data_IF_880302369002
#
_entry.id   IF_880302369002
#
_cell.length_a   1.000
_cell.length_b   1.000
_cell.length_c   1.000
_cell.angle_alpha   90.00
_cell.angle_beta   90.00
_cell.angle_gamma   90.00
#
_symmetry.space_group_name_H-M   'P 1'
#
loop_
_entity.id
_entity.type
_entity.pdbx_description
1 polymer ?
2 non-polymer ?
3 non-polymer ?
4 non-polymer ?
5 water ?
#
# COMPACT_ATOMS: atom_id res chain seq x y z
N UNK A 6 18.50 6.01 -17.60
CA UNK A 6 18.85 6.37 -16.22
C UNK A 6 18.18 7.67 -15.74
N UNK A 7 18.26 8.72 -16.56
CA UNK A 7 17.58 9.95 -16.17
C UNK A 7 16.08 9.87 -16.44
N UNK A 8 15.66 9.13 -17.47
CA UNK A 8 14.23 8.88 -17.61
C UNK A 8 13.72 8.00 -16.48
N UNK A 9 14.59 7.16 -15.90
CA UNK A 9 14.21 6.49 -14.66
C UNK A 9 14.08 7.51 -13.53
N UNK A 10 15.00 8.47 -13.47
CA UNK A 10 14.93 9.47 -12.44
C UNK A 10 13.61 10.20 -12.49
N UNK A 11 13.16 10.57 -13.69
CA UNK A 11 11.88 11.24 -13.82
C UNK A 11 10.72 10.33 -13.41
N UNK A 12 10.85 9.02 -13.58
CA UNK A 12 9.75 8.13 -13.21
C UNK A 12 9.67 7.98 -11.70
N UNK A 13 10.82 7.76 -11.05
CA UNK A 13 10.84 7.75 -9.59
C UNK A 13 10.39 9.08 -9.03
N UNK A 14 10.76 10.16 -9.71
CA UNK A 14 10.28 11.47 -9.34
C UNK A 14 8.77 11.53 -9.32
N UNK A 15 8.16 11.21 -10.46
CA UNK A 15 6.69 11.27 -10.56
C UNK A 15 6.04 10.33 -9.56
N UNK A 16 6.56 9.11 -9.43
CA UNK A 16 5.96 8.16 -8.50
C UNK A 16 5.98 8.70 -7.09
N UNK A 17 7.10 9.29 -6.67
CA UNK A 17 7.17 9.88 -5.34
C UNK A 17 6.19 11.02 -5.19
N UNK A 18 6.07 11.87 -6.21
CA UNK A 18 5.16 12.99 -6.14
C UNK A 18 3.71 12.52 -5.97
N UNK A 19 3.22 11.69 -6.90
CA UNK A 19 1.86 11.18 -6.83
C UNK A 19 1.63 10.45 -5.51
N UNK A 20 2.63 9.70 -5.04
CA UNK A 20 2.47 8.99 -3.78
C UNK A 20 2.27 9.93 -2.61
N UNK A 21 3.14 10.95 -2.53
CA UNK A 21 3.03 11.97 -1.50
C UNK A 21 1.68 12.67 -1.57
N UNK A 22 1.22 12.98 -2.79
CA UNK A 22 -0.11 13.57 -2.96
C UNK A 22 -1.20 12.62 -2.49
N UNK A 23 -0.99 11.31 -2.62
CA UNK A 23 -1.96 10.37 -2.09
C UNK A 23 -2.06 10.48 -0.59
N UNK A 24 -0.91 10.55 0.09
CA UNK A 24 -0.94 10.67 1.55
C UNK A 24 -1.50 12.02 1.98
N UNK A 25 -1.10 13.10 1.28
CA UNK A 25 -1.62 14.41 1.60
C UNK A 25 -3.12 14.46 1.44
N UNK A 26 -3.63 13.86 0.35
CA UNK A 26 -5.06 13.89 0.09
C UNK A 26 -5.82 13.05 1.10
N UNK A 27 -5.22 11.94 1.53
CA UNK A 27 -5.80 11.16 2.62
C UNK A 27 -5.94 12.01 3.87
N UNK A 28 -4.85 12.66 4.28
CA UNK A 28 -4.86 13.43 5.51
C UNK A 28 -5.81 14.61 5.42
N UNK A 29 -5.68 15.43 4.38
CA UNK A 29 -6.60 16.54 4.15
C UNK A 29 -8.04 16.07 4.20
N UNK A 30 -8.33 14.90 3.62
CA UNK A 30 -9.70 14.39 3.58
C UNK A 30 -10.23 14.04 4.97
N UNK A 31 -9.45 13.28 5.74
CA UNK A 31 -9.98 12.89 7.05
C UNK A 31 -9.98 14.07 8.01
N UNK A 32 -9.00 14.96 7.90
CA UNK A 32 -8.93 16.08 8.83
C UNK A 32 -9.94 17.16 8.47
N UNK A 33 -9.93 17.63 7.21
CA UNK A 33 -10.89 18.62 6.71
C UNK A 33 -12.31 18.08 6.67
N UNK A 34 -12.56 17.21 5.68
CA UNK A 34 -13.92 16.85 5.29
C UNK A 34 -14.60 15.91 6.27
N UNK A 35 -13.84 14.99 6.88
CA UNK A 35 -14.38 14.16 7.93
C UNK A 35 -14.10 14.83 9.28
N UNK A 36 -14.11 14.05 10.35
CA UNK A 36 -14.06 14.60 11.70
C UNK A 36 -12.65 14.71 12.27
N UNK A 37 -11.67 14.01 11.69
CA UNK A 37 -10.30 14.04 12.18
C UNK A 37 -9.75 12.67 12.52
N UNK A 38 -8.71 12.63 13.35
CA UNK A 38 -8.13 11.37 13.83
C UNK A 38 -8.23 11.31 15.36
N UNK A 39 -7.77 10.20 15.92
CA UNK A 39 -7.80 9.98 17.35
C UNK A 39 -7.84 8.50 17.63
N UNK A 40 -7.54 8.13 18.87
CA UNK A 40 -7.57 6.71 19.22
C UNK A 40 -8.86 6.32 19.94
N UNK A 41 -9.87 7.19 19.91
CA UNK A 41 -11.27 6.82 20.13
C UNK A 41 -12.16 8.02 19.79
N UNK A 42 -12.98 7.86 18.76
CA UNK A 42 -13.79 8.93 18.21
C UNK A 42 -15.31 8.77 18.29
N UNK A 43 -15.89 7.73 17.68
CA UNK A 43 -15.17 6.56 17.18
C UNK A 43 -14.76 6.61 15.71
N UNK A 44 -15.48 7.36 14.89
CA UNK A 44 -15.05 7.53 13.51
C UNK A 44 -13.73 8.28 13.41
N UNK A 45 -13.40 9.11 14.41
CA UNK A 45 -12.06 9.68 14.51
C UNK A 45 -11.01 8.59 14.50
N UNK A 46 -11.30 7.46 15.16
CA UNK A 46 -10.38 6.33 15.14
C UNK A 46 -10.45 5.60 13.81
N UNK A 47 -11.65 5.50 13.24
CA UNK A 47 -11.80 4.84 11.96
C UNK A 47 -10.94 5.52 10.90
N UNK A 48 -11.03 6.84 10.81
CA UNK A 48 -10.31 7.56 9.77
C UNK A 48 -8.79 7.39 9.88
N UNK A 49 -8.31 6.64 10.87
CA UNK A 49 -6.95 6.11 10.80
C UNK A 49 -6.83 5.06 9.71
N UNK A 50 -7.92 4.32 9.42
CA UNK A 50 -7.90 3.24 8.44
C UNK A 50 -7.46 3.73 7.07
N UNK A 51 -8.20 4.61 6.38
CA UNK A 51 -7.70 5.06 5.07
C UNK A 51 -6.31 5.70 5.15
N UNK A 52 -6.05 6.50 6.18
CA UNK A 52 -4.77 7.21 6.26
C UNK A 52 -3.61 6.24 6.41
N UNK A 53 -3.69 5.36 7.40
CA UNK A 53 -2.69 4.30 7.51
C UNK A 53 -2.55 3.52 6.21
N UNK A 54 -3.67 3.03 5.66
CA UNK A 54 -3.63 2.16 4.49
C UNK A 54 -2.95 2.82 3.32
N UNK A 55 -3.32 4.06 2.99
CA UNK A 55 -2.65 4.78 1.94
C UNK A 55 -1.17 4.90 2.24
N UNK A 56 -0.84 5.19 3.49
CA UNK A 56 0.53 5.56 3.83
C UNK A 56 1.47 4.36 3.77
N UNK A 57 1.22 3.37 4.60
CA UNK A 57 2.03 2.17 4.58
C UNK A 57 1.75 1.27 3.39
N UNK A 58 0.49 0.86 3.22
CA UNK A 58 0.17 -0.25 2.34
C UNK A 58 0.31 0.12 0.88
N UNK A 59 -0.14 1.31 0.50
CA UNK A 59 0.02 1.75 -0.87
C UNK A 59 1.37 2.42 -1.08
N UNK A 60 1.74 3.37 -0.22
CA UNK A 60 2.91 4.18 -0.53
C UNK A 60 4.20 3.51 -0.08
N UNK A 61 4.32 3.20 1.21
CA UNK A 61 5.53 2.58 1.69
C UNK A 61 5.79 1.27 0.94
N UNK A 62 4.75 0.46 0.71
CA UNK A 62 4.94 -0.75 -0.08
C UNK A 62 5.25 -0.44 -1.53
N UNK A 63 4.61 0.60 -2.07
CA UNK A 63 4.96 1.03 -3.41
C UNK A 63 6.45 1.29 -3.55
N UNK A 64 7.04 1.89 -2.53
CA UNK A 64 8.46 2.22 -2.60
C UNK A 64 9.31 0.98 -2.36
N UNK A 65 8.98 0.22 -1.32
CA UNK A 65 9.68 -1.04 -1.05
C UNK A 65 9.73 -1.93 -2.28
N UNK A 66 8.68 -1.90 -3.10
CA UNK A 66 8.63 -2.81 -4.24
C UNK A 66 9.72 -2.46 -5.25
N UNK A 67 10.07 -1.18 -5.34
CA UNK A 67 11.05 -0.73 -6.33
C UNK A 67 12.35 -0.26 -5.66
N UNK A 68 12.58 -0.61 -4.39
CA UNK A 68 13.79 -0.13 -3.74
C UNK A 68 15.04 -0.67 -4.42
N UNK A 69 15.01 -1.90 -4.93
CA UNK A 69 16.21 -2.51 -5.50
C UNK A 69 16.60 -1.90 -6.82
N UNK A 70 15.73 -1.15 -7.47
CA UNK A 70 15.96 -0.65 -8.82
C UNK A 70 16.48 0.77 -8.83
N UNK A 71 16.92 1.28 -7.68
CA UNK A 71 17.56 2.59 -7.63
C UNK A 71 19.03 2.44 -8.01
N UNK A 72 19.50 3.16 -9.04
CA UNK A 72 20.90 2.99 -9.47
C UNK A 72 21.94 3.27 -8.39
N UNK A 73 21.71 4.25 -7.52
CA UNK A 73 22.69 4.59 -6.50
C UNK A 73 22.85 3.49 -5.45
N UNK A 74 22.16 2.38 -5.63
CA UNK A 74 22.35 1.22 -4.76
C UNK A 74 22.90 0.02 -5.51
N UNK A 75 23.06 0.10 -6.84
CA UNK A 75 23.45 -1.11 -7.56
C UNK A 75 24.80 -1.62 -7.08
N UNK A 76 25.75 -0.72 -6.86
CA UNK A 76 26.97 -1.09 -6.15
C UNK A 76 26.87 -0.64 -4.69
N UNK A 77 25.86 -1.22 -4.05
CA UNK A 77 25.69 -1.29 -2.61
C UNK A 77 25.57 -2.76 -2.29
N UNK A 78 25.52 -3.11 -1.01
CA UNK A 78 25.46 -4.52 -0.68
C UNK A 78 24.08 -5.09 -1.01
N UNK A 79 24.06 -6.35 -1.45
CA UNK A 79 22.79 -7.05 -1.61
C UNK A 79 22.14 -7.30 -0.26
N UNK A 80 22.92 -7.64 0.76
CA UNK A 80 22.34 -7.85 2.07
C UNK A 80 21.75 -6.56 2.62
N UNK A 81 22.34 -5.42 2.25
CA UNK A 81 21.78 -4.16 2.71
C UNK A 81 20.47 -3.87 2.00
N UNK A 82 20.43 -4.05 0.68
CA UNK A 82 19.20 -3.78 -0.07
C UNK A 82 18.09 -4.75 0.34
N UNK A 83 18.43 -6.00 0.61
CA UNK A 83 17.49 -6.92 1.23
C UNK A 83 17.00 -6.37 2.57
N UNK A 84 17.89 -5.78 3.35
CA UNK A 84 17.46 -5.18 4.62
C UNK A 84 16.46 -4.04 4.39
N UNK A 85 16.79 -3.10 3.50
CA UNK A 85 15.87 -1.99 3.25
C UNK A 85 14.54 -2.51 2.74
N UNK A 86 14.56 -3.45 1.79
CA UNK A 86 13.34 -4.02 1.21
C UNK A 86 12.48 -4.70 2.28
N UNK A 87 13.06 -5.67 2.99
CA UNK A 87 12.37 -6.29 4.11
C UNK A 87 11.81 -5.24 5.07
N UNK A 88 12.67 -4.35 5.57
CA UNK A 88 12.25 -3.42 6.61
C UNK A 88 11.13 -2.49 6.15
N UNK A 89 11.25 -1.96 4.93
CA UNK A 89 10.21 -1.10 4.39
C UNK A 89 8.88 -1.84 4.29
N UNK A 90 8.91 -3.07 3.74
CA UNK A 90 7.69 -3.87 3.72
C UNK A 90 7.19 -4.13 5.13
N UNK A 91 8.09 -4.22 6.12
CA UNK A 91 7.70 -4.49 7.49
C UNK A 91 6.96 -3.30 8.10
N UNK A 92 7.48 -2.09 7.91
CA UNK A 92 6.75 -0.90 8.32
C UNK A 92 5.35 -0.91 7.72
N UNK A 93 5.25 -1.30 6.44
CA UNK A 93 3.95 -1.30 5.78
C UNK A 93 3.02 -2.38 6.36
N UNK A 94 3.57 -3.53 6.74
CA UNK A 94 2.76 -4.54 7.41
C UNK A 94 2.24 -4.03 8.75
N UNK A 95 3.15 -3.57 9.63
CA UNK A 95 2.75 -3.02 10.92
C UNK A 95 1.62 -2.01 10.75
N UNK A 96 1.82 -1.03 9.88
CA UNK A 96 0.79 -0.01 9.69
C UNK A 96 -0.53 -0.64 9.21
N UNK A 97 -0.48 -1.62 8.31
CA UNK A 97 -1.73 -2.19 7.81
C UNK A 97 -2.47 -3.00 8.88
N UNK A 98 -1.74 -3.71 9.73
CA UNK A 98 -2.37 -4.41 10.85
C UNK A 98 -2.99 -3.39 11.81
N UNK A 99 -2.25 -2.33 12.12
CA UNK A 99 -2.82 -1.28 12.95
C UNK A 99 -4.11 -0.76 12.31
N UNK A 100 -4.12 -0.64 10.99
CA UNK A 100 -5.25 -0.05 10.30
C UNK A 100 -6.46 -0.97 10.33
N UNK A 101 -6.23 -2.28 10.23
CA UNK A 101 -7.34 -3.22 10.30
C UNK A 101 -7.86 -3.34 11.74
N UNK A 102 -6.95 -3.33 12.71
CA UNK A 102 -7.34 -3.35 14.11
C UNK A 102 -8.18 -2.13 14.47
N UNK A 103 -7.86 -0.97 13.87
CA UNK A 103 -8.66 0.22 14.13
C UNK A 103 -10.12 -0.02 13.76
N UNK A 104 -10.35 -0.64 12.60
CA UNK A 104 -11.73 -0.87 12.18
C UNK A 104 -12.41 -1.91 13.05
N UNK A 105 -11.72 -3.03 13.30
CA UNK A 105 -12.33 -4.02 14.19
C UNK A 105 -12.65 -3.41 15.54
N UNK A 106 -11.90 -2.38 15.96
CA UNK A 106 -12.15 -1.72 17.25
C UNK A 106 -13.36 -0.78 17.18
N UNK A 107 -13.36 0.17 16.23
CA UNK A 107 -14.51 1.04 16.05
C UNK A 107 -15.80 0.26 15.84
N UNK A 108 -15.70 -0.90 15.17
CA UNK A 108 -16.89 -1.67 14.87
C UNK A 108 -17.37 -2.47 16.08
N UNK A 109 -16.46 -3.17 16.75
CA UNK A 109 -16.86 -3.90 17.96
C UNK A 109 -17.39 -2.96 19.03
N UNK A 110 -16.78 -1.77 19.16
CA UNK A 110 -17.27 -0.80 20.14
C UNK A 110 -18.64 -0.29 19.74
N UNK A 111 -18.86 -0.01 18.44
CA UNK A 111 -20.11 0.57 17.98
C UNK A 111 -21.13 -0.45 17.46
N UNK A 112 -20.93 -1.74 17.74
CA UNK A 112 -21.86 -2.79 17.36
C UNK A 112 -22.24 -2.72 15.87
N UNK A 113 -21.22 -2.85 15.03
CA UNK A 113 -21.39 -3.03 13.59
C UNK A 113 -20.88 -4.43 13.25
N UNK A 114 -21.18 -4.89 12.04
CA UNK A 114 -20.77 -6.22 11.64
C UNK A 114 -19.41 -6.19 10.97
N UNK A 115 -18.72 -7.33 11.03
CA UNK A 115 -17.39 -7.49 10.47
C UNK A 115 -17.41 -8.43 9.28
N UNK A 116 -16.62 -8.10 8.27
CA UNK A 116 -16.31 -9.02 7.18
C UNK A 116 -17.53 -9.40 6.35
N UNK A 117 -18.50 -8.48 6.26
CA UNK A 117 -19.68 -8.71 5.42
C UNK A 117 -19.47 -8.25 3.99
N UNK A 118 -18.46 -7.43 3.74
CA UNK A 118 -18.32 -6.74 2.47
C UNK A 118 -17.22 -7.38 1.64
N UNK A 119 -17.28 -7.12 0.34
CA UNK A 119 -16.25 -7.61 -0.57
C UNK A 119 -14.93 -6.89 -0.34
N UNK A 120 -15.00 -5.62 0.03
CA UNK A 120 -13.80 -4.85 0.35
C UNK A 120 -13.05 -5.46 1.52
N UNK A 121 -13.78 -5.98 2.52
CA UNK A 121 -13.11 -6.62 3.66
C UNK A 121 -12.59 -8.01 3.30
N UNK A 122 -13.31 -8.74 2.47
CA UNK A 122 -12.81 -10.06 2.04
C UNK A 122 -11.50 -9.92 1.29
N UNK A 123 -11.53 -9.19 0.17
CA UNK A 123 -10.33 -8.93 -0.58
C UNK A 123 -9.25 -8.31 0.30
N UNK A 124 -9.59 -7.23 1.01
CA UNK A 124 -8.64 -6.61 1.91
C UNK A 124 -7.96 -7.58 2.85
N UNK A 125 -8.74 -8.45 3.51
CA UNK A 125 -8.15 -9.37 4.48
C UNK A 125 -7.30 -10.43 3.79
N UNK A 126 -7.70 -10.84 2.60
CA UNK A 126 -6.87 -11.76 1.81
C UNK A 126 -5.52 -11.11 1.50
N UNK A 127 -5.56 -9.89 0.98
CA UNK A 127 -4.33 -9.14 0.69
C UNK A 127 -3.47 -8.95 1.93
N UNK A 128 -4.07 -8.83 3.10
CA UNK A 128 -3.27 -8.65 4.30
C UNK A 128 -2.59 -9.96 4.65
N UNK A 129 -3.37 -11.05 4.68
CA UNK A 129 -2.82 -12.37 5.00
C UNK A 129 -1.71 -12.77 4.02
N UNK A 130 -1.98 -12.62 2.72
CA UNK A 130 -0.96 -12.91 1.71
C UNK A 130 0.23 -11.96 1.80
N UNK A 131 0.01 -10.72 2.24
CA UNK A 131 1.15 -9.82 2.43
C UNK A 131 2.04 -10.30 3.57
N UNK A 132 1.45 -10.80 4.66
CA UNK A 132 2.27 -11.34 5.75
C UNK A 132 2.92 -12.68 5.37
N UNK A 133 2.31 -13.44 4.45
CA UNK A 133 2.93 -14.70 3.98
C UNK A 133 4.10 -14.44 3.04
N UNK A 134 3.95 -13.45 2.14
CA UNK A 134 5.10 -12.96 1.37
C UNK A 134 6.18 -12.40 2.29
N UNK A 135 5.79 -11.73 3.38
CA UNK A 135 6.80 -11.22 4.29
C UNK A 135 7.53 -12.34 5.02
N UNK A 136 6.79 -13.32 5.53
CA UNK A 136 7.43 -14.39 6.30
C UNK A 136 8.28 -15.28 5.41
N UNK A 137 7.69 -15.83 4.34
CA UNK A 137 8.48 -16.63 3.40
C UNK A 137 9.67 -15.83 2.86
N UNK A 138 9.42 -14.59 2.45
CA UNK A 138 10.51 -13.75 1.96
C UNK A 138 11.62 -13.58 2.98
N UNK A 139 11.25 -13.47 4.25
CA UNK A 139 12.27 -13.28 5.28
C UNK A 139 12.99 -14.56 5.65
N UNK A 140 12.32 -15.71 5.53
CA UNK A 140 12.92 -16.99 5.89
C UNK A 140 13.53 -17.72 4.71
N UNK A 141 13.52 -17.09 3.53
CA UNK A 141 14.23 -17.62 2.36
C UNK A 141 15.29 -16.64 1.88
N UNK A 142 14.95 -15.37 1.72
CA UNK A 142 15.84 -14.47 1.01
C UNK A 142 16.71 -13.61 1.90
N UNK A 143 16.33 -13.33 3.15
CA UNK A 143 17.24 -12.66 4.07
C UNK A 143 18.08 -13.71 4.82
N UNK A 144 17.40 -14.65 5.47
CA UNK A 144 17.99 -15.73 6.24
C UNK A 144 19.05 -16.51 5.45
N UNK A 145 19.97 -17.23 6.14
CA UNK A 145 21.08 -17.87 5.43
C UNK A 145 20.86 -19.31 4.99
N UNK A 146 20.14 -20.13 5.78
CA UNK A 146 20.15 -21.57 5.58
C UNK A 146 19.41 -22.06 4.33
N UNK A 147 18.68 -21.20 3.62
CA UNK A 147 17.82 -21.67 2.53
C UNK A 147 18.65 -22.07 1.32
N UNK A 148 18.53 -23.30 0.83
CA UNK A 148 19.34 -23.71 -0.32
C UNK A 148 19.08 -22.83 -1.54
N UNK A 149 20.15 -22.57 -2.28
CA UNK A 149 20.08 -21.66 -3.42
C UNK A 149 19.02 -22.09 -4.43
N UNK A 150 18.75 -23.39 -4.50
CA UNK A 150 17.69 -23.89 -5.38
C UNK A 150 16.31 -23.43 -4.90
N UNK A 151 16.11 -23.38 -3.59
CA UNK A 151 14.85 -22.91 -3.05
C UNK A 151 14.63 -21.43 -3.34
N UNK A 152 15.68 -20.61 -3.27
CA UNK A 152 15.60 -19.25 -3.76
C UNK A 152 15.30 -19.22 -5.26
N UNK A 153 15.90 -20.16 -5.99
CA UNK A 153 15.82 -20.17 -7.45
C UNK A 153 14.39 -20.34 -7.92
N UNK A 154 13.62 -21.21 -7.27
CA UNK A 154 12.24 -21.34 -7.74
C UNK A 154 11.20 -20.67 -6.86
N UNK A 155 11.57 -20.14 -5.69
CA UNK A 155 10.64 -19.26 -5.01
C UNK A 155 10.60 -17.88 -5.68
N UNK A 156 11.74 -17.41 -6.21
CA UNK A 156 11.83 -16.03 -6.69
C UNK A 156 10.75 -15.61 -7.69
N UNK A 157 10.40 -16.39 -8.74
CA UNK A 157 9.41 -15.86 -9.70
C UNK A 157 8.02 -15.79 -9.09
N UNK A 158 7.67 -16.79 -8.27
CA UNK A 158 6.49 -16.69 -7.42
C UNK A 158 6.53 -15.40 -6.61
N UNK A 159 7.65 -15.13 -5.93
CA UNK A 159 7.70 -14.04 -4.95
C UNK A 159 7.59 -12.68 -5.65
N UNK A 160 8.22 -12.53 -6.81
CA UNK A 160 8.04 -11.29 -7.56
C UNK A 160 6.59 -11.16 -8.01
N UNK A 161 6.05 -12.22 -8.65
CA UNK A 161 4.67 -12.20 -9.12
C UNK A 161 3.70 -11.85 -7.98
N UNK A 162 3.81 -12.57 -6.88
CA UNK A 162 2.94 -12.37 -5.73
C UNK A 162 3.02 -10.94 -5.22
N UNK A 163 4.23 -10.37 -5.20
CA UNK A 163 4.34 -8.98 -4.77
C UNK A 163 3.56 -8.05 -5.67
N UNK A 164 3.70 -8.23 -6.99
CA UNK A 164 2.96 -7.36 -7.90
C UNK A 164 1.45 -7.58 -7.76
N UNK A 165 1.03 -8.83 -7.58
CA UNK A 165 -0.38 -9.16 -7.46
C UNK A 165 -0.97 -8.54 -6.20
N UNK A 166 -0.28 -8.69 -5.06
CA UNK A 166 -0.78 -8.13 -3.81
C UNK A 166 -0.80 -6.60 -3.90
N UNK A 167 0.23 -6.00 -4.48
CA UNK A 167 0.19 -4.55 -4.69
C UNK A 167 -1.07 -4.13 -5.43
N UNK A 168 -1.33 -4.73 -6.59
CA UNK A 168 -2.54 -4.40 -7.34
C UNK A 168 -3.80 -4.62 -6.51
N UNK A 169 -3.94 -5.80 -5.93
CA UNK A 169 -5.10 -6.10 -5.10
C UNK A 169 -5.31 -5.06 -4.04
N UNK A 170 -4.22 -4.55 -3.45
CA UNK A 170 -4.32 -3.53 -2.42
C UNK A 170 -4.85 -2.24 -3.03
N UNK A 171 -4.41 -1.91 -4.25
CA UNK A 171 -4.95 -0.73 -4.94
C UNK A 171 -6.45 -0.90 -5.18
N UNK A 172 -6.85 -2.08 -5.63
CA UNK A 172 -8.25 -2.34 -5.89
C UNK A 172 -9.07 -2.27 -4.61
N UNK A 173 -8.53 -2.79 -3.51
CA UNK A 173 -9.24 -2.71 -2.23
C UNK A 173 -9.33 -1.28 -1.73
N UNK A 174 -8.29 -0.47 -1.97
CA UNK A 174 -8.36 0.95 -1.62
C UNK A 174 -9.51 1.64 -2.35
N UNK A 175 -9.57 1.46 -3.67
CA UNK A 175 -10.66 2.08 -4.44
C UNK A 175 -12.02 1.57 -3.96
N UNK A 176 -12.14 0.29 -3.65
CA UNK A 176 -13.38 -0.17 -3.05
C UNK A 176 -13.65 0.53 -1.73
N UNK A 177 -12.60 0.73 -0.92
CA UNK A 177 -12.78 1.41 0.36
C UNK A 177 -13.30 2.83 0.22
N UNK A 178 -12.62 3.63 -0.61
CA UNK A 178 -13.11 4.96 -0.95
C UNK A 178 -14.60 4.91 -1.31
N UNK A 179 -14.96 4.08 -2.28
CA UNK A 179 -16.37 3.97 -2.68
C UNK A 179 -17.29 3.73 -1.48
N UNK A 180 -17.00 2.71 -0.66
CA UNK A 180 -17.84 2.42 0.50
C UNK A 180 -18.01 3.66 1.38
N UNK A 181 -16.88 4.32 1.68
CA UNK A 181 -16.90 5.45 2.59
C UNK A 181 -17.72 6.61 2.03
N UNK A 182 -17.51 6.95 0.76
CA UNK A 182 -18.26 8.03 0.12
C UNK A 182 -19.75 7.71 0.06
N UNK A 183 -20.12 6.47 -0.25
CA UNK A 183 -21.53 6.13 -0.35
C UNK A 183 -22.19 6.15 1.02
N UNK A 184 -21.54 5.56 2.02
CA UNK A 184 -22.05 5.59 3.39
C UNK A 184 -22.18 7.02 3.92
N UNK A 185 -21.16 7.84 3.70
CA UNK A 185 -21.02 9.12 4.40
C UNK A 185 -21.70 10.30 3.70
N UNK A 186 -21.66 10.35 2.38
CA UNK A 186 -22.16 11.52 1.66
C UNK A 186 -23.63 11.35 1.33
N UNK A 187 -24.45 11.41 2.38
CA UNK A 187 -25.89 11.22 2.23
C UNK A 187 -26.63 12.54 1.94
N UNK A 188 -26.24 13.64 2.59
CA UNK A 188 -26.93 14.91 2.38
C UNK A 188 -26.02 16.10 2.65
N UNK A 189 -25.38 16.69 1.62
CA UNK A 189 -25.43 16.45 0.17
C UNK A 189 -25.08 15.03 -0.23
N UNK A 190 -25.91 14.43 -1.05
CA UNK A 190 -25.64 13.08 -1.51
C UNK A 190 -24.46 13.08 -2.50
N UNK A 191 -23.66 12.03 -2.43
CA UNK A 191 -22.60 11.74 -3.40
C UNK A 191 -23.03 12.09 -4.82
N UNK A 192 -24.27 11.71 -5.17
CA UNK A 192 -24.77 11.94 -6.53
C UNK A 192 -24.74 13.41 -6.91
N UNK A 193 -24.81 14.31 -5.93
CA UNK A 193 -24.85 15.75 -6.17
C UNK A 193 -23.48 16.36 -6.35
N UNK A 194 -22.45 15.56 -6.64
CA UNK A 194 -21.11 16.06 -6.91
C UNK A 194 -20.52 16.99 -5.84
N UNK A 195 -20.69 16.71 -4.54
CA UNK A 195 -20.22 17.66 -3.52
C UNK A 195 -18.70 17.77 -3.53
N UNK A 196 -18.14 18.79 -2.85
CA UNK A 196 -16.67 18.93 -2.85
C UNK A 196 -15.91 17.69 -2.39
N UNK A 197 -16.33 17.05 -1.31
CA UNK A 197 -15.64 15.84 -0.85
C UNK A 197 -15.71 14.73 -1.89
N UNK A 198 -16.80 14.67 -2.66
CA UNK A 198 -16.90 13.67 -3.71
C UNK A 198 -15.82 13.83 -4.77
N UNK A 199 -15.60 15.06 -5.24
CA UNK A 199 -14.57 15.30 -6.24
C UNK A 199 -13.18 15.11 -5.63
N UNK A 200 -12.99 15.58 -4.40
CA UNK A 200 -11.70 15.47 -3.77
C UNK A 200 -11.28 14.01 -3.60
N UNK A 201 -12.17 13.20 -3.03
CA UNK A 201 -11.86 11.79 -2.82
C UNK A 201 -11.75 11.05 -4.14
N UNK A 202 -12.62 11.33 -5.11
CA UNK A 202 -12.44 10.68 -6.42
C UNK A 202 -11.05 10.97 -6.97
N UNK A 203 -10.59 12.22 -6.83
CA UNK A 203 -9.24 12.58 -7.25
C UNK A 203 -8.20 11.77 -6.50
N UNK A 204 -8.35 11.65 -5.16
CA UNK A 204 -7.42 10.81 -4.41
C UNK A 204 -7.42 9.38 -4.95
N UNK A 205 -8.59 8.86 -5.32
CA UNK A 205 -8.67 7.57 -5.97
C UNK A 205 -7.77 7.50 -7.19
N UNK A 206 -7.99 8.43 -8.12
CA UNK A 206 -7.16 8.47 -9.33
C UNK A 206 -5.67 8.57 -9.01
N UNK A 207 -5.30 9.32 -7.96
CA UNK A 207 -3.90 9.42 -7.60
C UNK A 207 -3.35 8.07 -7.15
N UNK A 208 -4.10 7.37 -6.29
CA UNK A 208 -3.74 6.02 -5.86
C UNK A 208 -3.57 5.10 -7.08
N UNK A 209 -4.46 5.26 -8.08
CA UNK A 209 -4.39 4.48 -9.29
C UNK A 209 -3.12 4.78 -10.08
N UNK A 210 -2.91 6.06 -10.43
CA UNK A 210 -1.74 6.44 -11.21
C UNK A 210 -0.47 5.99 -10.51
N UNK A 211 -0.41 6.21 -9.19
CA UNK A 211 0.77 5.77 -8.46
C UNK A 211 1.02 4.28 -8.68
N UNK A 212 -0.03 3.46 -8.59
CA UNK A 212 0.14 2.07 -8.96
C UNK A 212 0.72 1.87 -10.34
N UNK A 213 0.20 2.63 -11.34
CA UNK A 213 0.68 2.48 -12.71
C UNK A 213 2.17 2.79 -12.82
N UNK A 214 2.60 3.90 -12.21
CA UNK A 214 4.01 4.26 -12.21
C UNK A 214 4.84 3.17 -11.57
N UNK A 215 4.42 2.67 -10.40
CA UNK A 215 5.23 1.66 -9.75
C UNK A 215 5.32 0.40 -10.60
N UNK A 216 4.27 0.07 -11.35
CA UNK A 216 4.31 -1.12 -12.21
C UNK A 216 5.24 -0.91 -13.40
N UNK A 217 5.17 0.27 -14.03
CA UNK A 217 6.11 0.57 -15.10
C UNK A 217 7.55 0.45 -14.62
N UNK A 218 7.92 1.24 -13.60
CA UNK A 218 9.27 1.16 -13.04
C UNK A 218 9.67 -0.28 -12.79
N UNK A 219 8.83 -1.05 -12.07
CA UNK A 219 9.24 -2.38 -11.66
C UNK A 219 9.23 -3.40 -12.80
N UNK A 220 8.75 -3.05 -14.00
CA UNK A 220 8.82 -4.03 -15.08
C UNK A 220 9.71 -3.58 -16.23
N UNK A 221 10.68 -2.72 -15.96
CA UNK A 221 11.69 -2.42 -16.96
C UNK A 221 12.85 -3.39 -16.75
N UNK A 222 13.13 -4.29 -17.69
CA UNK A 222 14.34 -5.12 -17.54
C UNK A 222 15.61 -4.31 -17.50
N UNK A 223 15.65 -3.14 -18.15
CA UNK A 223 16.87 -2.33 -18.15
C UNK A 223 17.11 -1.63 -16.82
N UNK A 224 16.23 -1.77 -15.83
CA UNK A 224 16.41 -1.19 -14.50
C UNK A 224 16.36 -2.25 -13.42
N UNK A 225 16.42 -3.51 -13.78
CA UNK A 225 16.52 -4.53 -12.76
C UNK A 225 17.91 -4.42 -12.12
N UNK A 226 18.01 -4.76 -10.85
CA UNK A 226 19.33 -4.66 -10.21
C UNK A 226 20.27 -5.67 -10.85
N UNK A 227 21.43 -5.25 -11.36
CA UNK A 227 22.27 -6.16 -12.15
C UNK A 227 22.69 -7.36 -11.32
N UNK A 228 22.56 -8.55 -11.92
CA UNK A 228 22.66 -9.80 -11.18
C UNK A 228 24.02 -9.94 -10.49
N UNK A 229 23.97 -10.48 -9.28
CA UNK A 229 25.16 -10.71 -8.47
C UNK A 229 26.09 -11.70 -9.18
N UNK A 230 27.42 -11.54 -9.02
CA UNK A 230 28.41 -12.43 -9.64
C UNK A 230 28.11 -13.93 -9.47
X LIG B 1 -13.21 -2.14 6.52
X LIG B 1 -9.07 -3.79 4.66
X LIG B 1 -8.45 0.57 2.62
X LIG B 1 -12.84 2.06 4.09
X LIG B 1 -12.14 -2.93 6.23
X LIG B 1 -11.91 -4.26 6.74
X LIG B 1 -10.77 -4.72 6.24
X LIG B 1 -10.24 -3.70 5.37
X LIG B 1 -10.16 -6.11 6.55
X LIG B 1 -12.79 -5.05 7.72
X LIG B 1 -12.64 -4.46 9.10
X LIG B 1 -13.87 -4.81 9.89
X LIG B 1 -14.62 -5.69 9.42
X LIG B 1 -14.09 -4.19 10.98
X LIG B 1 -8.56 -2.76 3.91
X LIG B 1 -7.37 -2.81 3.09
X LIG B 1 -7.23 -1.63 2.53
X LIG B 1 -8.28 -0.75 2.98
X LIG B 1 -6.44 -4.01 2.84
X LIG B 1 -6.09 -1.30 1.59
X LIG B 1 -6.40 -0.66 0.48
X LIG B 1 -9.55 1.37 2.87
X LIG B 1 -9.68 2.77 2.52
X LIG B 1 -10.85 3.19 2.93
X LIG B 1 -11.56 2.08 3.55
X LIG B 1 -8.62 3.64 1.80
X LIG B 1 -11.31 4.63 2.70
X LIG B 1 -12.34 5.12 3.37
X LIG B 1 -13.34 1.03 4.87
X LIG B 1 -14.66 0.95 5.46
X LIG B 1 -14.74 -0.20 6.14
X LIG B 1 -13.49 -0.90 5.98
X LIG B 1 -15.77 2.01 5.36
X LIG B 1 -15.95 -0.75 6.94
X LIG B 1 -16.99 -1.32 5.97
X LIG B 1 -16.64 -2.74 5.62
X LIG B 1 -16.56 -3.63 6.52
X LIG B 1 -16.48 -3.01 4.40
X LIG B 1 -11.10 -2.61 5.38
X LIG B 1 -9.09 -1.47 3.82
X LIG B 1 -10.71 0.98 3.50
X LIG B 1 -12.66 -0.13 5.20
X LIG B 1 -10.92 -0.75 4.39
X LIG C 1 12.21 -8.63 -5.23
X LIG C 1 7.88 -7.61 -3.34
X LIG C 1 9.26 -9.22 1.00
X LIG C 1 13.58 -10.38 -0.92
X LIG C 1 10.90 -8.23 -5.08
X LIG C 1 10.08 -7.69 -6.12
X LIG C 1 8.89 -7.41 -5.59
X LIG C 1 8.93 -7.77 -4.20
X LIG C 1 7.66 -6.79 -6.29
X LIG C 1 10.53 -7.44 -7.58
X LIG C 1 11.38 -6.18 -7.55
X LIG C 1 12.22 -6.06 -8.80
X LIG C 1 12.46 -7.10 -9.47
X LIG C 1 12.68 -4.93 -9.11
X LIG C 1 7.87 -7.93 -2.01
X LIG C 1 6.74 -7.75 -1.11
X LIG C 1 7.15 -8.20 0.09
X LIG C 1 8.51 -8.68 -0.03
X LIG C 1 5.40 -7.13 -1.56
X LIG C 1 6.40 -8.28 1.45
X LIG C 1 5.09 -8.16 1.60
X LIG C 1 10.58 -9.62 0.88
X LIG C 1 11.47 -9.98 1.98
X LIG C 1 12.66 -10.28 1.45
X LIG C 1 12.57 -10.15 0.00
X LIG C 1 11.14 -10.01 3.49
X LIG C 1 13.87 -10.73 2.30
X LIG C 1 15.13 -10.64 1.85
X LIG C 1 13.59 -10.00 -2.26
X LIG C 1 14.69 -10.18 -3.19
X LIG C 1 14.32 -9.70 -4.37
X LIG C 1 12.97 -9.20 -4.24
X LIG C 1 16.06 -10.83 -2.87
X LIG C 1 15.17 -9.69 -5.68
X LIG C 1 15.83 -8.33 -5.83
X LIG C 1 16.52 -8.20 -7.16
X LIG C 1 17.71 -8.62 -7.23
X LIG C 1 15.91 -7.67 -8.13
X LIG C 1 10.17 -8.27 -3.92
X LIG C 1 8.92 -8.50 -1.33
X LIG C 1 11.28 -9.73 -0.30
X LIG C 1 12.56 -9.41 -2.94
X LIG C 1 10.74 -8.97 -2.15
X LIG D 1 -17.33 1.34 10.19
X LIG E 1 -18.46 3.35 8.10
X LIG E 1 -19.24 2.14 8.26
X LIG E 1 -20.50 2.46 8.04
X LIG E 1 -20.66 3.89 7.64
X LIG E 1 -21.53 4.56 8.69
X LIG E 1 -21.68 6.07 8.49
X LIG E 1 -17.25 3.45 8.34
X LIG E 1 -18.78 0.93 8.57
X LIG E 1 -21.53 1.62 8.21
X LIG E 1 -19.32 4.43 7.62
X LIG E 1 -20.96 4.24 9.98
X LIG E 1 -22.65 6.63 9.39
X LIG F 1 18.57 -14.39 -3.24
X LIG F 1 19.13 -13.18 -3.80
X LIG F 1 18.54 -12.95 -4.96
X LIG F 1 17.62 -14.09 -5.34
X LIG F 1 17.91 -14.73 -6.70
X LIG F 1 17.13 -16.04 -6.81
X LIG F 1 18.69 -14.80 -2.09
X LIG F 1 20.11 -12.46 -3.25
X LIG F 1 18.69 -11.83 -5.66
X LIG F 1 17.79 -15.06 -4.27
X LIG F 1 19.31 -15.01 -6.85
X LIG F 1 17.56 -16.78 -7.95
#
# INVERSE_FOLDING_TARGET
>A
MAMEGYWRFLALLGSALLVGFLSVIFALVWVLHYREGLGWDGSALEFNWHPVLMVTGFVFIQGIAIIVYRLPWTWKCSKLLMKSIHAGLNAVAAILAIISVVAVFENHNVNNIANMYSLHSWVGLIAVICYLLQLLSGFSVFLLPWAPLSLRAFLMPIHVYSGIVIFGTVIATALMGLTEKLIFSLRDPAYSTFPPEGVFVNTLGLLILVFGALIFWIVTRPQWKRPKEPNSTILHPNGGTEQGARGSMPAYSGNNMDKSDSELNSEVAARKRNLALDEAGQRSTMVELVPR
>B hetero
1 HEM CHA CHB CHC CHD C1A C2A C3A C4A CMA CAA CBA CGA O1A O2A C1B C2B C3B C4B CMB CAB CBB C1C C2C C3C C4C CMC CAC CBC C1D C2D C3D C4D CMD CAD CBD CGD O1D O2D NA NB NC ND FE
>C hetero
1 HEM CHA CHB CHC CHD C1A C2A C3A C4A CMA CAA CBA CGA O1A O2A C1B C2B C3B C4B CMB CAB CBB C1C C2C C3C C4C CMC CAC CBC C1D C2D C3D C4D CMD CAD CBD CGD O1D O2D NA NB NC ND FE
>D hetero
1 ZN ZN
>E hetero
1 ASC C1 C2 C3 C4 C5 C6 O1 O2 O3 O4 O5 O6
>F hetero
1 ASC C1 C2 C3 C4 C5 C6 O1 O2 O3 O4 O5 O6
#
